data_IF_880576011237
#
_entry.id   IF_880576011237
#
_cell.length_a   1.000
_cell.length_b   1.000
_cell.length_c   1.000
_cell.angle_alpha   90.00
_cell.angle_beta   90.00
_cell.angle_gamma   90.00
#
_symmetry.space_group_name_H-M   'P 1'
#
loop_
_entity.id
_entity.type
_entity.pdbx_description
1 polymer ?
#
# COMPACT_ATOMS: atom_id res chain seq x y z
N UNK A 1 -21.77 -27.63 0.05
CA UNK A 1 -21.43 -28.71 0.90
C UNK A 1 -19.69 -28.81 0.37
N UNK A 2 -19.32 -29.36 -0.59
CA UNK A 2 -17.89 -29.21 -0.63
C UNK A 2 -16.97 -28.08 0.00
N UNK A 3 -17.17 -27.35 -0.07
CA UNK A 3 -16.13 -25.88 0.42
C UNK A 3 -16.26 -25.90 2.42
N UNK A 4 -17.56 -26.46 2.68
CA UNK A 4 -17.21 -27.08 4.05
C UNK A 4 -16.39 -28.43 4.43
N UNK A 5 -16.52 -29.14 3.83
CA UNK A 5 -15.48 -30.31 3.90
C UNK A 5 -14.03 -30.17 3.71
N UNK A 6 -13.87 -29.19 3.04
CA UNK A 6 -12.48 -28.63 2.31
C UNK A 6 -11.65 -27.78 4.11
N UNK A 7 -12.69 -26.91 3.89
CA UNK A 7 -12.48 -26.03 5.68
C UNK A 7 -12.57 -26.83 6.94
N UNK A 8 -13.32 -28.19 7.15
CA UNK A 8 -12.63 -29.04 8.54
C UNK A 8 -11.81 -29.73 7.77
N UNK A 9 -10.81 -30.17 6.56
CA UNK A 9 -9.76 -30.83 6.66
C UNK A 9 -8.73 -29.68 6.86
N UNK A 10 -9.09 -28.61 6.79
CA UNK A 10 -7.68 -27.92 6.76
C UNK A 10 -7.85 -26.68 8.30
N UNK A 11 -8.64 -26.84 8.94
CA UNK A 11 -8.61 -26.63 10.55
C UNK A 11 -7.70 -27.15 11.33
N UNK A 12 -7.19 -26.35 11.87
CA UNK A 12 -5.67 -26.78 13.10
C UNK A 12 -4.38 -27.17 11.91
N UNK A 13 -4.48 -27.02 10.65
CA UNK A 13 -2.97 -26.95 10.13
C UNK A 13 -2.42 -25.25 9.27
N UNK A 14 -1.72 -25.65 9.34
CA UNK A 14 -0.74 -24.36 9.18
C UNK A 14 -0.94 -24.42 7.58
N UNK A 15 -1.26 -23.40 7.16
CA UNK A 15 -1.56 -22.88 5.44
C UNK A 15 -0.40 -21.98 5.00
N UNK A 16 0.85 -23.02 3.91
CA UNK A 16 1.42 -21.78 3.93
C UNK A 16 1.45 -21.28 2.40
N UNK A 17 1.94 -19.82 2.27
CA UNK A 17 2.23 -19.02 1.31
C UNK A 17 1.89 -20.07 -0.21
N UNK A 18 3.13 -20.42 -0.34
CA UNK A 18 2.95 -21.53 -1.42
C UNK A 18 1.78 -22.67 -1.95
N UNK A 19 0.79 -22.37 -0.63
CA UNK A 19 -0.73 -23.33 -1.28
C UNK A 19 -1.19 -22.57 -1.93
N UNK A 20 -1.55 -20.94 -1.90
CA UNK A 20 -2.49 -20.29 -2.07
C UNK A 20 -1.94 -19.55 -3.22
N UNK A 21 -0.33 -18.61 -3.64
CA UNK A 21 -0.45 -18.42 -4.86
C UNK A 21 1.63 -19.18 -5.51
N UNK A 22 1.01 -18.79 -6.61
CA UNK A 22 2.20 -19.15 -7.41
C UNK A 22 3.04 -17.59 -7.91
N UNK A 23 4.73 -18.24 -8.61
CA UNK A 23 5.25 -17.27 -8.56
C UNK A 23 4.64 -16.49 -10.45
N UNK A 24 4.63 -15.32 -10.34
CA UNK A 24 3.72 -14.54 -11.63
C UNK A 24 2.06 -14.36 -11.40
N UNK A 25 1.99 -15.01 -10.54
CA UNK A 25 0.40 -14.95 -10.32
C UNK A 25 0.19 -12.70 -10.04
N UNK A 26 -0.94 -12.28 -10.20
CA UNK A 26 -0.85 -11.04 -9.91
C UNK A 26 -1.74 -11.09 -8.11
N UNK A 27 -1.49 -9.64 -7.53
CA UNK A 27 -2.23 -10.15 -5.92
C UNK A 27 -2.83 -8.43 -5.67
N UNK A 28 -4.12 -8.57 -5.58
CA UNK A 28 -4.23 -6.78 -4.33
C UNK A 28 -3.85 -7.29 -3.22
N UNK A 29 -3.15 -6.06 -2.69
CA UNK A 29 -1.82 -5.69 -1.65
C UNK A 29 -2.84 -4.67 -0.67
N UNK A 30 -3.43 -4.74 0.39
CA UNK A 30 -4.23 -4.22 1.55
C UNK A 30 -3.34 -3.59 3.17
N UNK A 31 -3.38 -3.00 2.72
CA UNK A 31 -2.47 -2.57 3.86
C UNK A 31 -2.73 -0.84 4.47
N UNK A 32 -1.89 -0.26 5.48
CA UNK A 32 -2.13 0.64 6.15
C UNK A 32 -0.73 1.77 6.01
N UNK A 33 -0.85 3.18 5.07
CA UNK A 33 0.19 3.50 4.80
C UNK A 33 1.05 4.11 5.97
N UNK A 34 2.11 4.63 5.86
CA UNK A 34 3.08 5.32 6.69
C UNK A 34 1.85 6.48 7.71
N UNK A 35 2.08 6.62 8.88
CA UNK A 35 1.68 7.85 9.37
C UNK A 35 2.40 9.14 9.42
N UNK A 36 1.66 10.09 8.75
CA UNK A 36 2.89 11.57 8.95
C UNK A 36 2.03 12.73 10.23
N UNK A 37 0.38 12.31 10.52
CA UNK A 37 0.53 13.21 11.82
C UNK A 37 -0.16 14.57 10.89
N UNK A 38 -0.39 15.32 11.84
CA UNK A 38 -1.62 16.49 11.28
C UNK A 38 -0.21 17.51 10.42
N UNK A 39 -0.83 17.35 9.05
CA UNK A 39 -0.46 18.28 7.70
C UNK A 39 -0.87 19.29 7.44
N UNK A 40 -0.28 20.10 6.56
CA UNK A 40 -1.24 21.26 6.41
C UNK A 40 -1.78 20.94 4.61
N UNK A 41 -2.97 21.71 4.21
CA UNK A 41 -2.95 21.38 2.73
C UNK A 41 -2.18 21.31 1.77
N UNK A 42 -0.78 22.14 1.82
CA UNK A 42 0.35 21.92 0.84
C UNK A 42 0.45 20.15 0.54
N UNK A 43 0.92 19.51 1.84
CA UNK A 43 1.35 18.36 1.83
C UNK A 43 -0.03 17.15 1.73
N UNK A 44 -0.91 17.77 2.34
CA UNK A 44 -2.04 16.73 2.75
C UNK A 44 -2.85 16.72 1.14
N UNK A 45 -2.83 17.53 0.09
CA UNK A 45 -3.85 17.54 -0.93
C UNK A 45 -2.90 18.08 -2.02
N UNK A 46 -1.77 18.73 -1.89
CA UNK A 46 -0.91 18.91 -2.77
C UNK A 46 -0.70 20.23 -3.61
N UNK A 47 -1.59 21.59 -3.21
CA UNK A 47 -2.04 22.38 -3.40
C UNK A 47 -0.28 23.31 -3.21
N UNK A 48 -0.87 24.15 -4.64
CA UNK A 48 0.80 25.46 -4.97
C UNK A 48 0.92 26.08 -3.52
N UNK A 49 2.12 26.12 -3.41
CA UNK A 49 2.56 26.67 -1.88
C UNK A 49 2.51 28.65 -2.58
N UNK A 50 2.07 29.70 -2.17
CA UNK A 50 1.55 30.70 -2.69
C UNK A 50 3.42 31.50 -2.60
N UNK A 51 3.25 32.65 -3.71
CA UNK A 51 4.58 33.14 -3.77
C UNK A 51 5.24 33.91 -2.83
N UNK A 52 6.34 34.27 -2.82
CA UNK A 52 7.15 34.92 -1.69
C UNK A 52 6.55 36.41 -1.25
N UNK A 53 6.00 37.42 -1.95
CA UNK A 53 4.80 38.60 -1.68
C UNK A 53 4.11 38.18 -1.46
N UNK A 54 3.26 37.06 -0.89
CA UNK A 54 2.21 37.03 0.35
C UNK A 54 2.74 37.41 1.20
N UNK A 55 1.93 38.22 1.64
CA UNK A 55 2.20 38.78 3.31
C UNK A 55 2.24 37.95 4.77
N UNK A 56 1.02 37.37 4.82
CA UNK A 56 1.26 36.29 6.00
C UNK A 56 1.30 34.96 6.15
N UNK A 57 0.79 33.98 4.94
CA UNK A 57 1.02 32.74 5.15
C UNK A 57 1.70 32.29 4.06
N UNK A 58 2.24 31.33 3.16
CA UNK A 58 2.35 30.87 2.14
C UNK A 58 1.79 29.35 1.67
N UNK A 59 2.12 28.69 2.78
CA UNK A 59 1.44 27.11 2.84
C UNK A 59 -0.23 26.57 3.46
N UNK A 60 -0.82 27.60 2.56
CA UNK A 60 -2.60 27.56 2.71
C UNK A 60 -3.03 27.66 1.73
N UNK A 61 -4.97 27.47 1.43
CA UNK A 61 -5.20 27.72 0.72
C UNK A 61 -5.76 29.26 0.65
N UNK A 62 -5.90 29.72 -0.96
CA UNK A 62 -6.04 31.57 -1.55
C UNK A 62 -7.65 31.47 -0.94
N UNK A 63 -8.58 30.72 -0.80
CA UNK A 63 -9.68 31.10 -0.94
C UNK A 63 -10.62 29.87 -0.49
N UNK A 64 -11.35 29.93 0.65
CA UNK A 64 -11.88 28.90 1.15
C UNK A 64 -13.27 28.73 0.48
N UNK A 65 -14.14 29.33 -0.53
CA UNK A 65 -14.73 29.08 -0.90
C UNK A 65 -15.71 30.83 -1.95
N UNK A 66 -17.27 30.44 -2.04
CA UNK A 66 -17.60 31.91 -2.70
C UNK A 66 -18.36 32.37 -1.03
N UNK A 67 -18.70 33.54 -1.11
CA UNK A 67 -20.02 34.09 0.27
C UNK A 67 -21.27 33.42 0.54
N UNK A 68 -21.74 33.31 -0.77
CA UNK A 68 -22.70 32.04 -0.67
C UNK A 68 -22.10 30.39 -1.01
N UNK A 69 -22.14 29.36 -0.07
CA UNK A 69 -23.55 29.42 0.57
C UNK A 69 -23.40 29.55 1.70
N UNK A 70 -22.90 30.42 2.43
CA UNK A 70 -22.14 30.88 3.72
C UNK A 70 -21.55 29.82 4.63
N UNK A 71 -20.93 28.76 3.90
CA UNK A 71 -20.70 27.45 4.59
C UNK A 71 -19.09 27.01 3.85
N UNK A 72 -18.26 26.76 4.58
CA UNK A 72 -16.63 25.58 3.72
C UNK A 72 -17.37 24.73 3.95
N UNK A 73 -17.28 24.12 2.33
CA UNK A 73 -17.55 22.80 1.95
C UNK A 73 -16.29 21.93 2.26
N UNK A 74 -16.75 20.34 2.82
CA UNK A 74 -16.11 19.64 2.68
C UNK A 74 -14.78 19.45 1.67
N UNK A 75 -15.17 19.70 0.64
CA UNK A 75 -14.21 19.69 -0.59
C UNK A 75 -13.38 20.53 -0.50
N UNK A 76 -13.22 21.28 0.63
CA UNK A 76 -11.98 22.13 0.52
C UNK A 76 -10.51 21.63 0.78
N UNK A 77 -9.45 21.68 0.36
CA UNK A 77 -8.34 21.13 1.15
C UNK A 77 -7.51 21.98 2.60
N UNK A 78 -7.83 21.32 3.46
CA UNK A 78 -7.87 21.94 5.00
C UNK A 78 -6.89 21.02 5.63
N UNK A 79 -6.27 21.42 6.79
CA UNK A 79 -5.55 20.52 6.98
C UNK A 79 -5.46 19.58 7.96
N UNK A 80 -4.96 18.74 8.12
CA UNK A 80 -5.43 17.46 9.22
C UNK A 80 -4.57 16.00 8.79
N UNK A 81 -5.22 14.95 9.43
CA UNK A 81 -4.87 13.74 9.46
C UNK A 81 -3.76 13.32 8.21
N UNK A 82 -2.92 13.27 8.10
CA UNK A 82 -2.40 12.75 6.95
C UNK A 82 -1.63 10.83 7.13
N UNK A 83 -1.59 10.37 6.39
CA UNK A 83 -1.38 9.00 6.30
C UNK A 83 -1.96 8.54 7.45
N UNK A 84 -1.43 6.80 7.82
CA UNK A 84 -2.61 5.98 8.42
C UNK A 84 -3.62 5.56 7.92
N UNK A 85 -4.15 6.08 6.79
CA UNK A 85 -5.36 5.20 5.75
C UNK A 85 -5.06 3.91 5.28
N UNK A 86 -5.80 3.32 5.28
CA UNK A 86 -6.29 2.02 4.82
C UNK A 86 -5.77 1.97 3.30
N UNK A 87 -5.09 1.40 2.57
CA UNK A 87 -5.22 1.54 1.10
C UNK A 87 -5.09 0.13 0.36
N UNK A 88 -5.69 -0.37 -0.58
CA UNK A 88 -5.66 -1.17 -1.47
C UNK A 88 -5.32 -1.00 -2.70
N UNK A 89 -3.58 -1.56 -2.96
CA UNK A 89 -2.56 -1.49 -4.43
C UNK A 89 -3.61 -2.56 -4.82
N UNK A 90 -4.18 -2.16 -6.34
CA UNK A 90 -4.47 -3.41 -7.19
C UNK A 90 -3.13 -3.95 -7.95
N UNK A 91 -3.59 -5.83 -8.49
CA UNK A 91 -2.62 -5.86 -9.38
C UNK A 91 -1.04 -6.14 -9.63
N UNK A 92 -0.49 -5.95 -7.88
CA UNK A 92 0.86 -6.23 -7.58
C UNK A 92 1.17 -7.87 -8.26
N UNK A 93 1.90 -7.59 -9.04
CA UNK A 93 2.69 -9.32 -9.77
C UNK A 93 3.89 -9.92 -8.39
N UNK A 94 3.77 -10.99 -8.23
CA UNK A 94 4.41 -12.11 -7.91
C UNK A 94 5.92 -11.89 -8.51
N UNK A 95 6.55 -11.66 -8.10
CA UNK A 95 8.10 -12.03 -9.18
C UNK A 95 8.73 -13.01 -8.61
N UNK A 96 8.59 -13.90 -6.99
CA UNK A 96 9.44 -14.75 -6.68
C UNK A 96 9.00 -15.15 -4.79
N UNK A 97 8.03 -15.78 -4.71
CA UNK A 97 8.13 -16.94 -3.12
C UNK A 97 9.33 -17.57 -3.18
N UNK A 98 10.35 -17.55 -1.87
CA UNK A 98 10.98 -17.98 -1.41
C UNK A 98 11.14 -18.43 -0.25
N UNK A 99 11.70 -19.15 0.77
CA UNK A 99 12.22 -19.15 1.55
C UNK A 99 13.68 -18.65 2.30
N UNK A 100 13.68 -17.86 2.90
CA UNK A 100 14.95 -17.32 3.07
C UNK A 100 15.48 -16.09 2.45
N UNK A 101 15.99 -15.08 3.02
CA UNK A 101 16.54 -14.05 2.01
C UNK A 101 17.98 -13.62 2.62
N UNK A 102 18.74 -13.57 2.37
CA UNK A 102 20.34 -13.11 2.81
C UNK A 102 20.64 -11.95 2.40
N UNK A 103 19.69 -11.29 2.57
CA UNK A 103 19.88 -10.05 2.78
C UNK A 103 19.37 -9.23 3.78
N UNK A 104 20.31 -8.50 4.50
CA UNK A 104 20.19 -7.37 5.67
C UNK A 104 19.46 -5.88 5.92
N UNK A 105 17.92 -6.20 6.02
CA UNK A 105 17.08 -4.98 5.86
C UNK A 105 17.21 -3.69 6.87
N UNK A 106 17.54 -2.48 6.55
CA UNK A 106 17.40 -1.33 7.55
C UNK A 106 16.71 -1.44 7.98
N UNK A 107 16.16 -1.14 9.42
CA UNK A 107 15.28 -0.80 10.17
C UNK A 107 14.50 -1.99 10.14
N UNK A 108 14.71 -3.64 9.80
CA UNK A 108 14.19 -4.70 9.87
C UNK A 108 14.76 -5.92 10.48
N UNK A 109 15.97 -6.12 9.88
CA UNK A 109 16.61 -7.42 10.67
C UNK A 109 16.36 -8.62 8.91
N UNK A 110 17.84 -9.39 9.67
CA UNK A 110 17.80 -10.78 8.32
C UNK A 110 16.39 -11.63 8.07
N UNK A 111 15.82 -11.81 7.13
CA UNK A 111 14.51 -12.67 6.81
C UNK A 111 14.86 -14.18 6.18
N UNK A 112 14.49 -15.07 8.38
CA UNK A 112 14.69 -16.27 7.68
C UNK A 112 13.42 -16.90 7.36
N UNK A 113 12.17 -16.81 7.36
CA UNK A 113 11.06 -17.02 7.22
C UNK A 113 11.08 -17.10 5.25
N UNK A 114 10.00 -17.27 5.10
CA UNK A 114 9.33 -17.50 3.83
C UNK A 114 9.07 -15.87 3.53
N UNK A 115 9.74 -15.71 2.21
CA UNK A 115 9.42 -14.18 1.74
C UNK A 115 8.71 -14.18 0.33
N UNK A 116 7.47 -13.34 0.60
CA UNK A 116 7.03 -12.55 -1.27
C UNK A 116 8.11 -11.76 -1.71
N UNK A 117 8.70 -11.40 -2.55
CA UNK A 117 9.29 -10.46 -3.54
C UNK A 117 7.83 -9.91 -4.68
N UNK A 118 7.37 -8.85 -3.94
CA UNK A 118 6.47 -8.21 -4.95
C UNK A 118 6.77 -7.14 -6.07
N UNK A 119 6.35 -6.77 -6.97
CA UNK A 119 6.86 -5.90 -8.34
C UNK A 119 6.40 -3.94 -7.63
N UNK A 120 7.06 -3.69 -8.03
CA UNK A 120 7.05 -2.01 -6.69
C UNK A 120 6.76 -2.07 -5.42
N UNK A 121 6.54 -1.07 -5.06
CA UNK A 121 6.42 -0.50 -3.97
C UNK A 121 4.99 -0.92 -3.05
N UNK A 122 4.86 -1.50 -2.02
CA UNK A 122 3.78 -1.32 -1.36
C UNK A 122 3.74 -0.16 0.35
N UNK A 123 1.95 -0.60 -0.10
CA UNK A 123 1.58 0.61 1.01
C UNK A 123 1.82 0.47 2.91
N UNK A 124 2.73 1.26 3.13
CA UNK A 124 3.10 0.98 5.01
C UNK A 124 4.50 1.41 5.48
N UNK A 125 5.02 0.85 6.54
CA UNK A 125 6.25 1.19 7.14
C UNK A 125 6.59 -0.56 7.24
N UNK A 126 7.97 -0.78 7.42
CA UNK A 126 8.79 -1.63 7.56
C UNK A 126 7.69 -2.46 9.00
N UNK A 127 8.14 -3.90 8.89
CA UNK A 127 7.67 -4.69 10.13
C UNK A 127 5.91 -4.68 10.52
N UNK A 128 5.33 -3.56 9.36
CA UNK A 128 3.80 -3.81 9.70
C UNK A 128 3.23 -5.02 8.78
N UNK A 129 2.12 -5.22 9.21
CA UNK A 129 0.81 -6.59 8.41
C UNK A 129 0.50 -5.79 7.01
N UNK A 130 0.38 -6.69 6.47
CA UNK A 130 0.02 -5.93 4.94
C UNK A 130 -0.62 -7.62 4.95
N UNK A 131 -2.04 -7.10 4.17
CA UNK A 131 -3.16 -8.48 3.54
C UNK A 131 -3.02 -8.47 2.55
N UNK A 132 -2.48 -9.88 1.66
CA UNK A 132 -3.07 -10.45 0.48
C UNK A 132 -4.07 -10.83 0.08
N UNK A 133 -4.81 -10.59 -1.26
CA UNK A 133 -5.27 -11.13 -1.73
C UNK A 133 -5.35 -11.58 -3.08
N UNK A 134 -6.56 -12.77 -3.77
CA UNK A 134 -6.75 -12.91 -5.07
C UNK A 134 -6.80 -11.80 -5.49
N UNK A 135 -6.36 -11.08 -6.95
CA UNK A 135 -7.08 -10.07 -7.54
C UNK A 135 -8.38 -10.01 -8.09
N UNK A 136 -8.86 -8.98 -8.01
CA UNK A 136 -10.96 -8.69 -8.09
C UNK A 136 -10.33 -8.58 -9.60
N UNK A 137 -9.46 -7.79 -10.11
CA UNK A 137 -9.69 -7.43 -11.36
C UNK A 137 -8.22 -7.66 -12.14
N UNK A 138 -8.15 -9.12 -12.40
CA UNK A 138 -6.56 -9.68 -12.95
C UNK A 138 -6.77 -9.24 -14.26
N UNK A 139 -5.55 -9.17 -14.75
CA UNK A 139 -4.76 -8.17 -15.64
C UNK A 139 -5.22 -9.52 -16.91
N UNK A 140 -5.92 -9.71 -17.83
CA UNK A 140 -6.25 -10.75 -18.91
C UNK A 140 -4.68 -11.11 -19.53
N UNK A 141 -3.65 -10.09 -19.63
CA UNK A 141 -1.82 -10.45 -19.93
C UNK A 141 -1.50 -11.07 -19.12
N UNK A 142 -1.16 -12.31 -18.99
CA UNK A 142 -0.10 -12.66 -18.05
C UNK A 142 1.21 -12.50 -18.87
N UNK A 143 2.17 -11.72 -18.44
CA UNK A 143 3.76 -12.42 -19.07
C UNK A 143 4.10 -13.51 -17.84
N UNK A 144 5.12 -14.20 -17.93
CA UNK A 144 6.22 -15.17 -17.19
C UNK A 144 7.00 -14.26 -16.57
N UNK A 145 7.22 -14.36 -15.44
CA UNK A 145 8.26 -13.70 -14.96
C UNK A 145 9.90 -14.73 -15.13
N UNK A 146 10.83 -13.71 -15.55
CA UNK A 146 11.61 -14.78 -14.93
C UNK A 146 13.27 -13.36 -14.53
N UNK A 147 13.40 -13.89 -13.84
CA UNK A 147 14.28 -13.11 -13.05
C UNK A 147 15.61 -13.50 -13.09
N UNK A 148 16.95 -12.80 -13.76
CA UNK A 148 17.82 -12.73 -14.44
C UNK A 148 19.13 -13.06 -12.98
N UNK A 149 18.78 -12.01 -12.72
CA UNK A 149 19.65 -11.20 -11.15
C UNK A 149 19.02 -10.78 -10.02
N UNK A 150 19.12 -10.84 -8.98
CA UNK A 150 18.72 -9.97 -7.75
C UNK A 150 20.21 -9.26 -7.08
N UNK A 151 19.86 -8.28 -8.11
CA UNK A 151 20.92 -7.54 -7.08
C UNK A 151 20.49 -6.33 -5.97
N UNK A 152 21.73 -6.54 -5.25
CA UNK A 152 21.97 -5.99 -3.66
C UNK A 152 21.72 -4.76 -3.16
#
# INVERSE_FOLDING_TARGET
KQKLEYAKQVLGKEIKIHDIFKDGDYVDVSAVTKGKGFEGPVRRFGVVVLGRKYQQMHRHVGSLGAAEPGKIRPTVPAAGQYGFQTRTEFNKKILKIQSGFDAQFVNYGPVKSDAILLEGSVPGSKKRLIMLRIPLRAPTAKYPVQIKEIVR
#
